data_IF_326071802933
#
_entry.id   IF_326071802933
#
_cell.length_a   1.000
_cell.length_b   1.000
_cell.length_c   1.000
_cell.angle_alpha   90.00
_cell.angle_beta   90.00
_cell.angle_gamma   90.00
#
_symmetry.space_group_name_H-M   'P 1'
#
loop_
_entity.id
_entity.type
_entity.pdbx_description
1 polymer ?
#
# COMPACT_ATOMS: atom_id res chain seq x y z
N UNK A 1 -12.81 7.08 1.14
CA UNK A 1 -11.93 5.99 0.81
C UNK A 1 -11.41 5.02 0.89
N UNK A 2 -12.14 3.77 1.19
CA UNK A 2 -10.88 2.89 1.68
C UNK A 2 -10.24 1.94 0.92
N UNK A 3 -9.12 1.87 1.32
CA UNK A 3 -8.18 0.84 0.24
C UNK A 3 -7.54 -0.34 1.54
N UNK A 4 -7.47 -1.37 1.04
CA UNK A 4 -6.71 -2.53 1.62
C UNK A 4 -5.48 -2.70 1.28
N UNK A 5 -4.21 -2.74 2.11
CA UNK A 5 -2.73 -2.65 1.87
C UNK A 5 -2.18 -3.53 2.70
N UNK A 6 -1.36 -4.34 1.69
CA UNK A 6 -0.59 -5.44 2.25
C UNK A 6 1.11 -5.50 1.83
N UNK A 7 1.05 -5.29 3.67
CA UNK A 7 2.43 -5.17 4.00
C UNK A 7 3.42 -6.00 4.30
N UNK A 8 4.94 -6.50 4.26
CA UNK A 8 5.85 -7.45 4.78
C UNK A 8 6.15 -6.51 6.29
N UNK A 9 5.63 -7.12 7.36
CA UNK A 9 6.35 -6.96 8.75
C UNK A 9 6.69 -7.76 9.39
N UNK A 10 7.99 -7.68 9.43
CA UNK A 10 9.24 -8.59 10.27
C UNK A 10 8.74 -10.14 9.86
N UNK A 11 9.06 -10.35 8.28
CA UNK A 11 8.84 -11.79 7.43
C UNK A 11 7.19 -12.40 7.96
N UNK A 12 6.04 -11.61 7.90
CA UNK A 12 4.86 -11.58 8.45
C UNK A 12 4.22 -11.15 7.45
N UNK A 13 3.04 -11.14 6.87
CA UNK A 13 2.09 -10.57 6.06
C UNK A 13 1.15 -9.93 7.23
N UNK A 14 0.92 -9.07 7.09
CA UNK A 14 0.16 -7.19 7.63
C UNK A 14 -0.84 -7.00 6.92
N UNK A 15 -2.06 -7.22 6.89
CA UNK A 15 -2.65 -6.95 6.28
C UNK A 15 -3.50 -5.66 6.95
N UNK A 16 -3.85 -4.22 6.63
CA UNK A 16 -4.47 -3.15 6.79
C UNK A 16 -5.72 -2.67 5.92
N UNK A 17 -6.21 -2.30 6.75
CA UNK A 17 -7.50 -1.48 6.03
C UNK A 17 -7.49 0.27 5.60
N UNK A 18 -7.18 0.77 5.10
CA UNK A 18 -6.49 2.00 5.04
C UNK A 18 -7.75 2.98 4.80
N UNK A 19 -8.04 3.87 5.40
CA UNK A 19 -9.40 5.03 5.22
C UNK A 19 -8.89 6.27 4.99
N UNK A 20 -9.02 6.67 3.83
CA UNK A 20 -8.27 8.10 3.71
C UNK A 20 -9.74 9.23 3.67
N UNK A 21 -9.35 10.11 4.26
CA UNK A 21 -10.27 11.18 5.15
C UNK A 21 -10.29 12.43 4.09
N UNK A 22 -11.22 13.16 3.92
CA UNK A 22 -11.23 14.47 3.20
C UNK A 22 -10.01 15.65 3.60
N UNK A 23 -10.01 15.54 4.75
CA UNK A 23 -8.82 16.70 5.04
C UNK A 23 -7.36 16.08 4.70
N UNK A 24 -7.24 14.85 3.84
CA UNK A 24 -5.66 14.20 3.36
C UNK A 24 -5.58 13.82 4.72
N UNK A 25 -5.92 13.42 5.90
CA UNK A 25 -5.35 11.84 6.60
C UNK A 25 -5.52 10.71 6.44
N UNK A 26 -4.82 9.70 6.82
CA UNK A 26 -4.90 8.41 6.57
C UNK A 26 -5.48 7.56 7.70
N UNK A 27 -5.70 6.29 7.76
CA UNK A 27 -6.11 5.67 9.42
C UNK A 27 -5.82 4.33 8.67
N UNK A 28 -4.83 3.81 9.35
CA UNK A 28 -4.48 2.45 8.80
C UNK A 28 -4.82 1.51 9.80
N UNK A 29 -5.94 0.58 9.79
CA UNK A 29 -6.59 -0.45 10.76
C UNK A 29 -6.05 -1.71 10.32
N UNK A 30 -5.20 -2.53 11.27
CA UNK A 30 -4.52 -3.86 10.99
C UNK A 30 -5.85 -4.80 11.19
N UNK A 31 -6.34 -5.70 9.94
CA UNK A 31 -7.53 -6.39 10.35
C UNK A 31 -6.90 -7.80 10.18
N UNK A 32 -5.61 -7.69 10.10
CA UNK A 32 -5.24 -9.58 10.11
C UNK A 32 -3.28 -9.53 9.73
N UNK A 33 -2.65 -10.43 11.01
CA UNK A 33 -1.14 -9.93 10.70
C UNK A 33 -0.86 -11.41 10.99
N UNK A 34 -0.24 -12.39 10.18
CA UNK A 34 -0.15 -13.62 9.80
C UNK A 34 1.61 -14.36 10.94
N UNK A 35 2.15 -13.39 11.76
CA UNK A 35 3.58 -13.51 12.49
C UNK A 35 2.88 -13.72 13.78
N UNK A 36 4.19 -13.47 14.99
CA UNK A 36 3.92 -13.79 15.87
C UNK A 36 3.22 -12.63 16.83
N UNK A 37 2.44 -12.82 17.56
CA UNK A 37 1.51 -11.52 18.75
C UNK A 37 2.38 -10.79 19.33
N UNK A 38 3.83 -11.19 19.64
CA UNK A 38 4.71 -10.33 20.84
C UNK A 38 5.48 -9.42 20.30
N UNK A 39 5.53 -9.12 18.79
CA UNK A 39 6.03 -8.16 18.17
C UNK A 39 5.02 -7.94 16.72
N UNK A 40 3.69 -8.15 17.26
CA UNK A 40 3.41 -7.26 16.41
C UNK A 40 3.24 -5.85 15.53
N UNK A 41 2.57 -5.80 14.51
CA UNK A 41 2.43 -4.34 14.00
C UNK A 41 1.78 -3.40 14.89
N UNK A 42 1.68 -2.10 14.77
CA UNK A 42 0.78 -1.64 15.20
C UNK A 42 -0.87 -1.56 14.70
N UNK A 43 -1.69 -1.88 15.52
CA UNK A 43 -3.01 -2.42 15.35
C UNK A 43 -3.95 -1.29 14.76
N UNK A 44 -3.28 0.15 14.90
CA UNK A 44 -3.90 1.25 14.10
C UNK A 44 -2.92 2.15 13.98
N UNK A 45 -2.86 3.17 12.90
CA UNK A 45 -1.85 4.28 12.72
C UNK A 45 -2.44 5.30 11.96
N UNK A 46 -2.13 5.88 12.35
CA UNK A 46 -2.90 7.22 12.09
C UNK A 46 -1.70 8.22 11.10
N UNK A 47 -1.75 8.64 9.84
CA UNK A 47 -0.62 9.19 8.84
C UNK A 47 -1.45 10.07 7.75
N UNK A 48 -0.30 11.31 7.59
CA UNK A 48 -0.69 12.35 6.58
C UNK A 48 0.55 12.25 6.26
N UNK A 49 0.04 12.34 4.53
CA UNK A 49 0.76 12.93 3.56
C UNK A 49 1.40 13.92 3.40
N UNK A 50 2.96 14.11 3.57
CA UNK A 50 3.29 14.70 3.62
C UNK A 50 4.34 14.95 2.32
N UNK A 51 4.32 15.85 1.40
CA UNK A 51 5.28 15.75 -0.06
C UNK A 51 5.69 14.38 -0.62
N UNK A 52 6.49 13.90 -0.34
CA UNK A 52 6.51 12.60 -1.04
C UNK A 52 6.82 11.20 -0.07
N UNK A 53 6.86 11.64 1.51
CA UNK A 53 6.59 10.79 2.66
C UNK A 53 5.05 10.76 3.22
N UNK A 54 5.33 9.77 3.84
CA UNK A 54 3.67 9.33 5.29
C UNK A 54 4.12 9.93 6.36
N UNK A 55 3.78 10.82 7.34
CA UNK A 55 4.46 11.07 8.46
C UNK A 55 3.14 10.95 9.57
N UNK A 56 3.46 10.25 10.74
CA UNK A 56 2.68 9.81 11.17
C UNK A 56 2.88 9.30 12.60
N UNK A 57 1.58 8.80 13.63
CA UNK A 57 1.38 8.55 14.99
C UNK A 57 2.93 7.34 15.58
N UNK A 58 3.14 6.30 14.54
CA UNK A 58 3.57 5.19 14.42
C UNK A 58 5.15 5.82 14.55
N UNK A 59 5.73 4.88 15.35
CA UNK A 59 7.43 4.82 15.90
C UNK A 59 8.38 4.16 14.23
N UNK A 60 7.28 3.51 14.01
CA UNK A 60 8.13 2.20 12.91
C UNK A 60 7.38 2.98 11.29
N UNK A 61 8.64 4.34 11.06
CA UNK A 61 8.94 4.64 9.46
C UNK A 61 9.15 4.24 8.51
N UNK A 62 9.64 2.45 9.19
CA UNK A 62 9.54 1.57 7.76
C UNK A 62 8.19 1.30 7.25
N UNK A 63 7.19 0.65 8.33
CA UNK A 63 5.91 0.26 7.99
C UNK A 63 4.78 1.45 7.15
N UNK A 64 5.10 2.42 7.83
CA UNK A 64 4.44 3.85 7.29
C UNK A 64 4.92 4.09 5.28
N UNK A 65 6.09 3.83 5.35
CA UNK A 65 6.75 4.03 4.16
C UNK A 65 6.08 3.06 3.12
N UNK A 66 5.99 1.83 3.12
CA UNK A 66 5.81 0.63 2.62
C UNK A 66 3.81 0.88 2.75
N UNK A 67 3.19 1.15 3.89
CA UNK A 67 1.57 1.29 3.83
C UNK A 67 1.32 2.75 2.99
N UNK A 68 2.15 3.90 2.84
CA UNK A 68 2.06 4.70 1.72
C UNK A 68 2.78 4.74 0.48
N UNK A 69 2.85 3.53 -0.12
CA UNK A 69 3.77 3.10 -1.25
C UNK A 69 2.23 2.02 -1.94
N UNK A 70 1.91 0.99 -1.09
CA UNK A 70 0.41 0.19 -1.01
C UNK A 70 -0.75 1.21 -1.34
N UNK A 71 -0.95 1.82 -0.86
CA UNK A 71 -1.94 2.69 -1.24
C UNK A 71 -1.72 3.73 -2.12
N UNK A 72 -0.51 4.18 -2.14
CA UNK A 72 -0.48 4.83 -3.72
C UNK A 72 -0.89 3.88 -4.77
N UNK A 73 0.09 2.58 -4.94
CA UNK A 73 0.19 1.85 -5.86
C UNK A 73 -1.71 1.79 -6.49
N UNK A 74 -1.89 0.77 -5.14
CA UNK A 74 -3.56 0.79 -5.19
C UNK A 74 -4.51 2.10 -5.65
N UNK A 75 -4.28 3.25 -5.53
CA UNK A 75 -4.91 4.26 -6.13
C UNK A 75 -4.37 4.42 -7.56
N UNK A 76 -3.44 4.27 -7.93
CA UNK A 76 -2.86 4.26 -9.11
C UNK A 76 -3.45 3.68 -9.95
N UNK A 77 -3.74 2.13 -9.53
CA UNK A 77 -4.39 1.22 -10.24
C UNK A 77 -5.87 1.55 -10.43
N UNK A 78 -6.43 2.12 -9.36
CA UNK A 78 -7.61 2.62 -9.55
C UNK A 78 -7.81 3.99 -10.16
N UNK A 79 -7.16 4.82 -10.82
CA UNK A 79 -7.08 5.86 -11.52
C UNK A 79 -6.00 5.54 -13.00
N UNK A 80 -5.66 4.14 -13.27
CA UNK A 80 -4.56 3.63 -14.21
C UNK A 80 -5.22 3.02 -15.49
N UNK A 81 -6.15 3.09 -16.08
CA UNK A 81 -6.19 2.79 -17.44
C UNK A 81 -4.37 2.68 -18.29
N UNK A 82 -3.70 2.17 -18.26
CA UNK A 82 -2.52 1.77 -19.14
C UNK A 82 -1.65 0.89 -18.41
N UNK A 83 -1.26 -0.25 -19.38
CA UNK A 83 -0.51 -1.04 -19.15
C UNK A 83 -0.53 -2.22 -19.51
N UNK A 84 -1.71 -2.55 -20.59
CA UNK A 84 -1.45 -3.72 -21.17
C UNK A 84 -0.13 -3.33 -22.20
N UNK A 85 0.49 -3.79 -22.03
CA UNK A 85 2.05 -3.93 -22.51
C UNK A 85 1.24 -5.30 -24.11
N UNK A 86 0.63 -4.83 -24.55
CA UNK A 86 0.43 -5.36 -26.11
C UNK A 86 1.39 -5.50 -26.55
N UNK A 87 2.41 -6.60 -26.51
CA UNK A 87 3.42 -6.79 -28.01
C UNK A 87 3.00 -6.96 -29.15
N UNK A 88 3.13 -5.40 -30.21
CA UNK A 88 2.84 -5.84 -31.48
C UNK A 88 3.76 -7.57 -32.35
N UNK A 89 2.72 -8.10 -32.01
CA UNK A 89 2.85 -9.47 -32.77
C UNK A 89 3.80 -9.34 -34.55
N UNK A 90 5.22 -9.57 -34.18
CA UNK A 90 5.79 -9.27 -35.45
C UNK A 90 5.22 -9.76 -36.81
N UNK A 91 4.93 -9.98 -37.71
CA UNK A 91 4.23 -10.75 -38.80
C UNK A 91 5.58 -11.38 -39.09
N UNK A 92 5.39 -12.46 -39.05
CA UNK A 92 6.09 -13.71 -39.63
C UNK A 92 6.41 -13.11 -41.46
N UNK A 93 7.61 -12.71 -41.47
CA UNK A 93 8.10 -12.63 -42.77
C UNK A 93 8.85 -13.97 -43.37
N UNK A 94 8.19 -14.76 -44.12
CA UNK A 94 8.56 -16.21 -44.52
C UNK A 94 9.72 -15.61 -45.70
N UNK A 95 10.84 -15.83 -45.90
CA UNK A 95 11.67 -16.01 -47.21
C UNK A 95 12.11 -17.55 -47.59
#
# INVERSE_FOLDING_TARGET
>A
MEVTAVVLYRSALAHYTVTMYEDGSYEAGLQKYAGTSDNGPPLMVHFKKEGRHCTGDSEEKELMDDLCYAVQSELTKGGGSLGSEQRPRTPYVSI
#
